data_IF_704668319843
#
_entry.id   IF_704668319843
#
_cell.length_a   1.000
_cell.length_b   1.000
_cell.length_c   1.000
_cell.angle_alpha   90.00
_cell.angle_beta   90.00
_cell.angle_gamma   90.00
#
_symmetry.space_group_name_H-M   'P 1'
#
loop_
_entity.id
_entity.type
_entity.pdbx_description
1 polymer ?
#
# COMPACT_ATOMS: atom_id res chain seq x y z
N UNK A 1 -67.60 -8.20 -54.34
CA UNK A 1 -67.16 -8.09 -52.61
C UNK A 1 -65.51 -8.51 -52.40
N UNK A 2 -64.51 -8.07 -52.66
CA UNK A 2 -62.81 -9.09 -52.22
C UNK A 2 -62.31 -8.61 -50.99
N UNK A 3 -62.58 -9.97 -50.26
CA UNK A 3 -61.96 -9.76 -48.92
C UNK A 3 -60.59 -10.05 -49.10
N UNK A 4 -60.24 -8.89 -48.56
CA UNK A 4 -58.52 -8.63 -48.05
C UNK A 4 -58.13 -9.59 -47.14
N UNK A 5 -57.09 -10.80 -47.38
CA UNK A 5 -56.73 -11.46 -46.17
C UNK A 5 -55.34 -10.87 -46.07
N UNK A 6 -55.18 -9.72 -44.48
CA UNK A 6 -53.57 -9.46 -44.10
C UNK A 6 -53.31 -10.83 -43.42
N UNK A 7 -52.10 -11.31 -43.78
CA UNK A 7 -51.48 -11.70 -43.49
C UNK A 7 -50.14 -10.97 -42.24
N UNK A 8 -50.27 -11.08 -40.83
CA UNK A 8 -49.38 -10.78 -39.82
C UNK A 8 -48.45 -11.74 -39.68
N UNK A 9 -47.70 -11.68 -40.06
CA UNK A 9 -46.21 -12.16 -40.08
C UNK A 9 -45.74 -11.73 -38.49
N UNK A 10 -45.85 -12.41 -37.38
CA UNK A 10 -45.12 -12.21 -35.96
C UNK A 10 -43.71 -12.93 -36.11
N UNK A 11 -42.70 -11.46 -36.37
CA UNK A 11 -41.45 -11.76 -36.30
C UNK A 11 -40.93 -11.93 -35.01
N UNK A 12 -41.06 -13.55 -34.29
CA UNK A 12 -40.49 -13.81 -32.83
C UNK A 12 -38.61 -13.65 -33.14
N UNK A 13 -38.28 -12.91 -32.31
CA UNK A 13 -36.95 -11.74 -32.09
C UNK A 13 -36.33 -13.38 -30.84
N UNK A 14 -36.35 -14.37 -31.28
CA UNK A 14 -35.44 -15.27 -30.19
C UNK A 14 -34.37 -14.87 -29.73
N UNK A 15 -34.09 -13.91 -28.94
CA UNK A 15 -32.95 -13.66 -28.03
C UNK A 15 -32.01 -14.71 -27.89
N UNK A 16 -31.18 -15.18 -28.82
CA UNK A 16 -30.17 -16.32 -28.07
C UNK A 16 -29.67 -15.45 -26.93
N UNK A 17 -29.82 -16.03 -25.64
CA UNK A 17 -28.60 -15.54 -24.37
C UNK A 17 -27.74 -16.33 -25.00
N UNK A 18 -26.82 -15.90 -25.24
CA UNK A 18 -25.67 -16.31 -25.02
C UNK A 18 -24.78 -16.76 -23.84
N UNK A 19 -24.54 -18.21 -23.75
CA UNK A 19 -24.42 -18.48 -22.35
C UNK A 19 -23.05 -18.49 -22.15
N UNK A 20 -22.74 -17.61 -20.79
CA UNK A 20 -21.44 -17.03 -20.30
C UNK A 20 -20.81 -18.24 -19.55
N UNK A 21 -19.65 -18.73 -19.40
CA UNK A 21 -18.93 -19.02 -18.64
C UNK A 21 -18.77 -18.66 -16.94
N UNK A 22 -19.70 -18.65 -16.21
CA UNK A 22 -18.94 -18.11 -14.53
C UNK A 22 -18.26 -19.06 -13.95
N UNK A 23 -16.84 -18.43 -13.52
CA UNK A 23 -15.98 -18.98 -12.41
C UNK A 23 -15.95 -18.38 -11.50
N UNK A 24 -16.72 -18.79 -9.87
CA UNK A 24 -16.57 -18.24 -8.98
C UNK A 24 -15.26 -18.56 -8.37
N UNK A 25 -14.97 -17.22 -7.39
CA UNK A 25 -13.36 -17.29 -6.85
C UNK A 25 -13.90 -16.40 -5.29
N UNK A 26 -13.27 -17.51 -4.14
CA UNK A 26 -13.62 -17.03 -3.08
C UNK A 26 -12.63 -17.33 -2.20
N UNK A 27 -12.18 -16.38 -1.42
CA UNK A 27 -10.78 -16.46 -0.08
C UNK A 27 -11.04 -17.58 0.45
N UNK A 28 -12.42 -18.44 0.68
CA UNK A 28 -12.25 -19.59 1.25
C UNK A 28 -12.70 -21.17 0.40
N UNK A 29 -12.46 -20.61 -1.26
CA UNK A 29 -12.20 -21.57 -1.64
C UNK A 29 -10.77 -22.21 -2.49
N UNK A 30 -10.78 -23.23 -3.08
CA UNK A 30 -9.46 -23.89 -3.36
C UNK A 30 -9.38 -24.04 -4.93
N UNK A 31 -8.04 -24.04 -5.39
CA UNK A 31 -7.39 -23.83 -6.87
C UNK A 31 -7.51 -25.28 -6.89
N UNK A 32 -8.01 -25.89 -6.52
CA UNK A 32 -8.10 -27.54 -7.06
C UNK A 32 -9.67 -27.89 -7.04
N UNK A 33 -10.83 -27.21 -7.15
CA UNK A 33 -11.97 -27.02 -6.84
C UNK A 33 -12.28 -26.96 -8.74
N UNK A 34 -13.56 -27.23 -9.23
CA UNK A 34 -13.94 -26.68 -10.28
C UNK A 34 -14.29 -25.25 -11.47
N UNK A 35 -14.25 -24.19 -10.27
CA UNK A 35 -14.65 -23.02 -10.27
C UNK A 35 -16.44 -22.90 -9.99
N UNK A 36 -17.03 -23.78 -10.38
CA UNK A 36 -18.55 -23.29 -9.67
C UNK A 36 -18.89 -22.59 -8.48
N UNK A 37 -20.14 -22.21 -8.23
CA UNK A 37 -20.89 -21.66 -7.41
C UNK A 37 -20.61 -22.29 -6.06
N UNK A 38 -20.57 -23.68 -6.11
CA UNK A 38 -20.63 -24.44 -4.73
C UNK A 38 -19.12 -25.03 -4.34
N UNK A 39 -18.31 -24.91 -5.50
CA UNK A 39 -16.74 -25.05 -5.33
C UNK A 39 -15.61 -24.54 -6.07
N UNK A 40 -15.74 -23.15 -5.46
CA UNK A 40 -15.18 -21.73 -5.98
C UNK A 40 -13.64 -22.35 -5.75
N UNK A 41 -13.04 -21.82 -7.09
CA UNK A 41 -11.55 -21.49 -6.70
C UNK A 41 -10.99 -20.58 -5.81
N UNK A 42 -9.54 -20.65 -5.43
CA UNK A 42 -9.20 -19.59 -4.08
C UNK A 42 -8.73 -18.38 -4.88
N UNK A 43 -8.31 -18.54 -5.60
CA UNK A 43 -7.18 -17.51 -6.20
C UNK A 43 -7.48 -16.97 -7.71
N UNK A 44 -7.54 -15.25 -8.17
CA UNK A 44 -7.85 -14.90 -9.76
C UNK A 44 -7.02 -15.91 -10.56
N UNK A 45 -5.52 -16.05 -10.35
CA UNK A 45 -4.65 -16.67 -10.97
C UNK A 45 -5.21 -18.11 -11.23
N UNK A 46 -5.59 -18.79 -10.92
CA UNK A 46 -6.67 -19.75 -11.08
C UNK A 46 -7.44 -19.71 -12.14
N UNK A 47 -8.66 -18.84 -11.56
CA UNK A 47 -9.20 -18.27 -12.60
C UNK A 47 -8.96 -17.98 -13.53
N UNK A 48 -7.98 -16.98 -14.19
CA UNK A 48 -7.30 -16.54 -15.30
C UNK A 48 -6.78 -18.27 -16.37
N UNK A 49 -6.26 -19.32 -15.23
CA UNK A 49 -6.13 -20.32 -16.20
C UNK A 49 -7.29 -21.33 -16.56
N UNK A 50 -8.16 -21.40 -15.84
CA UNK A 50 -9.39 -21.70 -16.07
C UNK A 50 -10.19 -21.13 -17.35
N UNK A 51 -9.94 -20.16 -17.07
CA UNK A 51 -10.19 -19.31 -18.65
C UNK A 51 -9.71 -19.61 -20.10
N UNK A 52 -8.21 -19.47 -19.82
CA UNK A 52 -7.54 -19.78 -20.58
C UNK A 52 -7.45 -21.09 -21.08
N UNK A 53 -7.89 -22.05 -20.31
CA UNK A 53 -7.81 -23.46 -20.71
C UNK A 53 -9.45 -23.85 -21.44
N UNK A 54 -10.92 -23.06 -21.01
CA UNK A 54 -12.14 -22.98 -21.45
C UNK A 54 -12.12 -22.66 -23.02
N UNK A 55 -10.97 -21.29 -23.14
CA UNK A 55 -10.92 -20.61 -24.65
C UNK A 55 -9.91 -21.40 -25.54
N UNK A 56 -9.29 -22.37 -24.80
CA UNK A 56 -8.60 -23.10 -25.66
C UNK A 56 -9.14 -24.37 -25.95
N UNK A 57 -10.16 -24.65 -25.66
CA UNK A 57 -10.72 -26.16 -25.89
C UNK A 57 -12.12 -25.78 -26.42
N UNK A 58 -12.27 -24.78 -26.66
CA UNK A 58 -13.57 -24.29 -27.82
C UNK A 58 -14.69 -24.41 -26.83
N UNK A 59 -14.68 -24.43 -25.60
CA UNK A 59 -15.79 -24.81 -24.87
C UNK A 59 -17.17 -24.14 -25.49
N UNK A 60 -18.27 -24.77 -25.36
CA UNK A 60 -19.80 -24.10 -26.04
C UNK A 60 -20.15 -22.81 -25.42
N UNK A 61 -20.34 -23.70 -23.98
CA UNK A 61 -20.55 -22.03 -23.01
C UNK A 61 -19.93 -20.90 -23.18
N UNK A 62 -19.10 -20.59 -24.24
CA UNK A 62 -18.17 -19.32 -24.23
C UNK A 62 -18.86 -18.13 -25.04
N UNK A 63 -19.72 -18.83 -26.29
CA UNK A 63 -20.81 -18.30 -26.63
C UNK A 63 -21.17 -16.45 -25.94
N UNK A 64 -21.32 -16.14 -24.92
CA UNK A 64 -21.58 -14.97 -23.86
C UNK A 64 -20.56 -14.36 -23.40
N UNK A 65 -19.08 -15.00 -23.53
CA UNK A 65 -18.21 -14.61 -22.86
C UNK A 65 -17.93 -15.42 -21.67
N UNK A 66 -16.39 -15.18 -20.63
CA UNK A 66 -16.28 -15.36 -18.99
C UNK A 66 -16.61 -14.33 -18.20
N UNK A 67 -17.19 -14.79 -17.15
CA UNK A 67 -17.49 -14.04 -15.88
C UNK A 67 -16.95 -14.42 -14.85
N UNK A 68 -15.29 -13.98 -14.13
CA UNK A 68 -15.14 -14.31 -12.76
C UNK A 68 -15.25 -13.95 -11.86
N UNK A 69 -16.25 -14.27 -10.88
CA UNK A 69 -17.21 -13.99 -10.07
C UNK A 69 -16.16 -14.23 -8.86
N UNK A 70 -15.93 -12.48 -8.19
CA UNK A 70 -15.73 -12.73 -6.97
C UNK A 70 -16.45 -12.46 -5.47
N UNK A 71 -16.18 -13.86 -4.92
CA UNK A 71 -17.17 -13.71 -3.58
C UNK A 71 -16.25 -12.46 -2.47
N UNK A 72 -17.35 -12.36 -1.73
CA UNK A 72 -16.76 -10.93 -0.89
C UNK A 72 -15.93 -11.59 0.04
N UNK A 73 -14.49 -10.75 0.58
CA UNK A 73 -13.55 -11.20 1.37
C UNK A 73 -12.78 -10.62 1.05
N UNK A 74 -11.57 -11.03 2.14
CA UNK A 74 -9.74 -10.45 1.65
C UNK A 74 -8.86 -11.74 0.84
N UNK A 75 -8.46 -11.14 -0.33
CA UNK A 75 -8.00 -11.83 -1.22
C UNK A 75 -6.37 -11.95 -0.99
N UNK A 76 -5.80 -12.21 -0.43
CA UNK A 76 -3.88 -12.00 0.02
C UNK A 76 -3.25 -12.42 -1.18
N UNK A 77 -2.75 -11.32 -2.24
CA UNK A 77 -1.81 -11.31 -3.19
C UNK A 77 -0.68 -11.28 -2.74
N UNK A 78 -0.28 -12.80 -2.96
CA UNK A 78 1.50 -12.41 -3.04
C UNK A 78 2.58 -12.46 -3.91
N UNK A 79 1.79 -12.21 -5.14
CA UNK A 79 2.41 -11.57 -6.41
C UNK A 79 1.25 -10.94 -7.54
N UNK A 80 2.29 -9.92 -8.54
CA UNK A 80 0.75 -9.81 -9.49
C UNK A 80 0.31 -10.28 -10.00
N UNK A 81 -0.99 -9.84 -10.14
CA UNK A 81 -2.29 -10.67 -11.00
C UNK A 81 -1.72 -10.32 -12.62
N UNK A 82 -1.41 -10.68 -13.39
CA UNK A 82 -0.74 -10.66 -15.04
C UNK A 82 -2.05 -10.82 -15.51
N UNK A 83 -3.29 -9.86 -16.19
CA UNK A 83 -4.20 -10.48 -17.24
C UNK A 83 -3.02 -9.61 -18.51
N UNK A 84 -3.49 -10.54 -19.51
CA UNK A 84 -2.64 -11.09 -20.65
C UNK A 84 -3.47 -10.64 -21.67
N UNK A 85 -2.44 -10.78 -23.03
CA UNK A 85 -3.70 -10.26 -23.96
C UNK A 85 -4.54 -11.62 -24.28
N UNK A 86 -4.19 -12.73 -23.88
CA UNK A 86 -4.55 -14.19 -24.18
C UNK A 86 -6.43 -14.15 -23.15
N UNK A 87 -5.99 -13.33 -21.82
CA UNK A 87 -7.01 -13.08 -21.02
C UNK A 87 -8.36 -12.73 -21.58
N UNK A 88 -8.08 -11.74 -22.27
CA UNK A 88 -9.12 -10.56 -22.66
C UNK A 88 -10.21 -11.02 -23.34
N UNK A 89 -10.24 -12.08 -24.33
CA UNK A 89 -11.11 -12.87 -25.24
C UNK A 89 -11.19 -11.89 -26.27
N UNK A 90 -12.74 -12.12 -27.04
CA UNK A 90 -12.71 -11.13 -28.05
C UNK A 90 -14.23 -10.29 -28.14
N UNK A 91 -14.68 -9.71 -28.42
CA UNK A 91 -15.82 -8.36 -28.75
C UNK A 91 -17.19 -9.20 -28.45
N UNK A 92 -16.98 -10.51 -29.03
CA UNK A 92 -18.60 -11.58 -28.81
C UNK A 92 -18.04 -12.12 -27.67
N UNK A 93 -17.41 -12.50 -27.25
CA UNK A 93 -16.61 -13.25 -26.18
C UNK A 93 -15.71 -12.82 -25.02
N UNK A 94 -16.04 -11.42 -24.55
CA UNK A 94 -15.17 -11.01 -23.43
C UNK A 94 -14.74 -11.64 -22.17
N UNK A 95 -13.77 -11.35 -21.36
CA UNK A 95 -13.72 -11.46 -20.17
C UNK A 95 -14.08 -10.77 -18.88
N UNK A 96 -14.88 -11.05 -18.18
CA UNK A 96 -15.15 -9.90 -17.23
C UNK A 96 -14.38 -10.73 -15.57
N UNK A 97 -13.79 -9.42 -14.87
CA UNK A 97 -13.69 -9.71 -13.44
C UNK A 97 -14.69 -8.99 -12.80
N UNK A 98 -15.12 -9.81 -11.89
CA UNK A 98 -16.32 -8.89 -11.19
C UNK A 98 -16.32 -9.33 -10.01
N UNK A 99 -17.13 -8.35 -9.00
CA UNK A 99 -17.58 -8.47 -7.75
C UNK A 99 -18.88 -9.00 -7.49
N UNK A 100 -19.37 -10.54 -6.94
CA UNK A 100 -20.94 -11.14 -6.50
C UNK A 100 -21.60 -10.21 -6.29
N UNK A 101 -22.86 -10.30 -7.09
CA UNK A 101 -23.54 -9.18 -6.77
C UNK A 101 -24.26 -9.25 -5.24
N UNK A 102 -24.00 -7.77 -4.87
CA UNK A 102 -24.42 -7.38 -3.14
C UNK A 102 -22.62 -7.93 -2.20
N UNK A 103 -21.99 -8.49 -2.94
CA UNK A 103 -20.70 -8.84 -2.04
C UNK A 103 -19.26 -7.79 -2.32
N UNK A 104 -18.38 -7.52 -1.28
CA UNK A 104 -17.19 -7.03 -1.61
C UNK A 104 -15.88 -7.64 -1.73
N UNK A 105 -15.41 -7.75 -2.71
CA UNK A 105 -14.23 -8.28 -2.61
C UNK A 105 -13.10 -7.74 -2.34
N UNK A 106 -11.98 -7.59 -1.62
CA UNK A 106 -10.71 -7.10 -1.75
C UNK A 106 -9.44 -7.44 -1.91
N UNK A 107 -8.93 -7.13 -3.17
CA UNK A 107 -7.08 -7.95 -3.38
C UNK A 107 -6.45 -6.63 -2.23
N UNK A 108 -6.02 -7.69 -1.87
CA UNK A 108 -4.49 -6.83 -0.58
C UNK A 108 -3.47 -7.86 -1.09
N UNK A 109 -2.53 -7.01 -1.77
CA UNK A 109 -1.22 -7.09 -1.70
C UNK A 109 -0.10 -6.57 -0.47
N UNK A 110 -0.82 -6.69 1.15
CA UNK A 110 -0.31 -6.24 2.04
C UNK A 110 0.27 -7.66 3.08
N UNK A 111 1.17 -7.51 3.86
CA UNK A 111 1.61 -8.52 5.07
C UNK A 111 0.96 -8.15 6.20
N UNK A 112 0.30 -9.18 6.72
CA UNK A 112 -0.35 -9.05 8.44
C UNK A 112 0.77 -9.25 9.28
N UNK A 113 0.83 -7.70 9.93
CA UNK A 113 1.85 -8.00 10.79
C UNK A 113 1.22 -8.42 12.59
N UNK A 114 0.98 -9.93 12.92
CA UNK A 114 0.76 -10.30 14.26
C UNK A 114 1.85 -10.53 15.18
N UNK A 115 1.19 -10.69 16.12
CA UNK A 115 1.96 -10.94 17.97
C UNK A 115 1.90 -9.58 18.55
N UNK A 116 1.37 -8.77 18.08
CA UNK A 116 1.09 -7.48 19.25
C UNK A 116 1.65 -7.68 20.47
N UNK A 117 2.04 -7.25 21.36
CA UNK A 117 1.96 -7.15 22.48
C UNK A 117 1.77 -5.71 23.47
N UNK A 118 1.59 -5.61 24.27
CA UNK A 118 1.93 -3.93 24.96
C UNK A 118 3.12 -4.01 25.72
N UNK A 119 3.95 -2.43 25.14
CA UNK A 119 5.34 -2.19 25.61
C UNK A 119 5.18 -1.91 27.50
N UNK A 120 5.58 -3.04 28.34
CA UNK A 120 5.50 -2.68 29.66
C UNK A 120 6.87 -2.15 30.15
N UNK A 121 8.20 -2.36 29.61
CA UNK A 121 9.63 -1.94 29.37
C UNK A 121 9.79 -0.93 28.95
N UNK A 122 10.80 0.16 29.58
CA UNK A 122 10.71 1.75 29.50
C UNK A 122 12.12 1.10 28.28
N UNK A 123 11.45 1.91 26.83
CA UNK A 123 13.04 1.92 25.70
C UNK A 123 13.15 3.41 25.87
N UNK A 124 14.48 3.17 25.45
CA UNK A 124 15.70 4.74 25.43
C UNK A 124 14.82 5.83 24.61
N UNK A 125 14.38 6.81 24.42
CA UNK A 125 13.96 7.88 24.01
C UNK A 125 13.09 7.88 23.25
N UNK A 126 11.87 6.47 24.15
CA UNK A 126 10.77 7.09 24.15
C UNK A 126 10.07 8.38 24.48
N UNK A 127 9.18 8.83 23.81
CA UNK A 127 8.52 9.99 24.15
C UNK A 127 7.66 9.69 25.88
N UNK A 128 8.33 10.82 26.41
CA UNK A 128 6.90 11.01 27.97
C UNK A 128 5.81 10.42 27.87
N UNK A 129 4.94 11.00 26.51
CA UNK A 129 3.35 10.94 25.90
C UNK A 129 3.25 9.73 25.93
N UNK A 130 4.05 9.03 24.99
CA UNK A 130 3.88 7.37 24.90
C UNK A 130 3.88 6.23 25.93
N UNK A 131 4.60 6.90 26.70
CA UNK A 131 4.66 5.64 27.95
C UNK A 131 3.31 5.11 28.18
N UNK A 132 3.68 4.11 28.39
CA UNK A 132 2.16 2.97 28.76
C UNK A 132 1.24 2.36 27.46
N UNK A 133 1.31 3.28 26.49
CA UNK A 133 0.29 3.46 25.31
C UNK A 133 1.35 2.76 24.24
N UNK A 134 2.44 2.47 24.11
CA UNK A 134 2.67 1.64 22.62
C UNK A 134 2.42 0.20 22.80
N UNK A 135 2.54 0.05 21.91
CA UNK A 135 2.86 -1.53 21.14
C UNK A 135 3.89 -1.91 20.25
N UNK A 136 3.57 -3.00 20.77
CA UNK A 136 5.20 -3.57 19.57
C UNK A 136 5.42 -4.87 19.03
N UNK A 137 5.23 -5.07 17.57
CA UNK A 137 5.40 -6.67 17.17
C UNK A 137 6.82 -6.83 16.49
N UNK A 138 6.81 -7.76 16.40
CA UNK A 138 8.14 -8.24 15.29
C UNK A 138 7.65 -8.26 13.54
N UNK A 139 8.38 -7.08 12.75
CA UNK A 139 8.10 -6.69 11.23
C UNK A 139 8.48 -8.77 10.66
N UNK A 140 7.68 -9.22 9.76
CA UNK A 140 8.09 -10.76 9.52
C UNK A 140 9.34 -10.14 8.17
N UNK A 141 9.79 -11.52 7.87
CA UNK A 141 10.82 -11.38 6.68
C UNK A 141 10.04 -11.89 5.53
N UNK A 142 10.49 -10.99 4.30
CA UNK A 142 9.55 -11.78 3.36
C UNK A 142 10.70 -12.16 2.29
N UNK A 143 10.72 -13.47 2.16
CA UNK A 143 11.71 -14.26 0.76
C UNK A 143 13.10 -13.88 1.49
N UNK A 144 13.16 -14.45 2.98
CA UNK A 144 14.17 -14.33 3.34
C UNK A 144 15.07 -12.92 4.08
N UNK A 145 14.36 -11.87 3.26
CA UNK A 145 15.10 -10.13 3.55
C UNK A 145 14.17 -9.60 4.19
N UNK A 146 14.50 -8.47 4.72
CA UNK A 146 13.88 -7.72 5.65
C UNK A 146 12.77 -6.75 4.96
N UNK A 147 12.03 -7.16 5.40
CA UNK A 147 10.73 -6.20 5.23
C UNK A 147 10.53 -4.48 5.38
N UNK A 148 10.93 -4.09 4.29
CA UNK A 148 10.70 -2.31 4.58
C UNK A 148 9.44 -1.97 4.44
N UNK A 149 8.84 -1.11 4.99
CA UNK A 149 7.33 -0.30 4.58
C UNK A 149 7.00 0.60 5.37
N UNK A 150 6.92 1.38 4.64
CA UNK A 150 6.27 3.15 5.04
C UNK A 150 4.73 3.57 5.35
N UNK A 151 3.78 2.51 5.23
CA UNK A 151 2.51 2.35 5.32
C UNK A 151 2.39 1.34 6.29
N UNK A 152 1.08 1.28 7.28
CA UNK A 152 0.68 0.39 8.18
C UNK A 152 -0.85 0.81 8.29
N UNK A 153 -1.92 0.20 8.29
CA UNK A 153 -3.48 0.17 7.94
C UNK A 153 -3.64 -0.68 9.25
N UNK A 154 -4.26 -0.07 10.20
CA UNK A 154 -4.86 -0.85 11.63
C UNK A 154 -6.45 -0.65 10.95
N UNK A 155 -6.98 -1.81 11.01
CA UNK A 155 -8.50 -1.83 11.09
C UNK A 155 -9.39 -0.67 9.81
N UNK A 156 -7.84 -0.66 8.47
CA UNK A 156 -8.78 -0.49 7.07
C UNK A 156 -8.40 1.71 7.48
N UNK A 157 -7.69 2.27 8.67
CA UNK A 157 -7.04 2.96 8.80
C UNK A 157 -5.49 3.48 8.73
N UNK A 158 -4.86 4.12 8.17
CA UNK A 158 -3.74 4.56 7.67
C UNK A 158 -2.97 4.95 9.03
N UNK A 159 -1.98 4.52 9.52
CA UNK A 159 -1.25 4.49 10.33
C UNK A 159 -0.51 6.37 10.42
N UNK A 160 -0.10 6.69 11.18
CA UNK A 160 0.22 7.99 10.51
C UNK A 160 2.09 7.69 10.98
N UNK A 161 3.05 7.98 10.34
CA UNK A 161 4.41 7.86 10.46
C UNK A 161 4.88 8.62 11.88
N UNK A 162 5.51 8.21 12.83
CA UNK A 162 6.16 9.36 13.92
C UNK A 162 7.05 10.15 13.17
N UNK A 163 6.52 11.39 13.49
CA UNK A 163 6.89 12.31 12.63
C UNK A 163 7.19 13.95 13.74
N UNK A 164 8.60 14.45 13.60
CA UNK A 164 9.35 15.80 14.04
C UNK A 164 8.54 16.89 14.61
N UNK A 165 7.48 16.35 14.07
CA UNK A 165 6.21 18.03 13.88
C UNK A 165 4.88 17.45 14.24
N UNK A 166 3.94 18.36 14.79
CA UNK A 166 2.81 17.73 14.80
C UNK A 166 1.35 18.67 14.05
N UNK A 167 0.40 18.64 13.56
CA UNK A 167 -0.50 19.28 13.02
C UNK A 167 0.52 19.89 11.53
N UNK A 168 0.34 21.37 11.18
CA UNK A 168 0.97 21.98 10.19
C UNK A 168 2.47 22.68 10.56
N UNK A 169 2.94 22.60 11.83
CA UNK A 169 4.34 23.17 12.22
C UNK A 169 5.46 22.76 11.81
N UNK A 170 5.73 22.80 10.58
CA UNK A 170 6.95 22.72 9.84
C UNK A 170 7.91 23.18 10.07
N UNK A 171 9.26 22.88 10.04
CA UNK A 171 10.24 23.45 10.10
C UNK A 171 10.96 24.21 9.29
N UNK A 172 12.54 25.15 8.94
CA UNK A 172 12.89 25.52 7.78
C UNK A 172 14.34 25.16 7.60
N UNK A 173 14.52 24.33 6.84
CA UNK A 173 15.83 24.39 6.33
C UNK A 173 16.67 25.62 6.69
N UNK A 174 18.34 25.34 7.41
CA UNK A 174 19.02 26.63 7.16
C UNK A 174 19.59 26.72 6.33
N UNK A 175 20.31 25.62 5.35
CA UNK A 175 21.16 25.65 4.19
C UNK A 175 20.74 24.46 3.21
N UNK A 176 21.15 24.33 2.13
CA UNK A 176 21.73 23.09 1.18
C UNK A 176 22.74 23.13 0.22
N UNK A 177 23.36 22.52 0.63
CA UNK A 177 24.45 22.51 -0.20
C UNK A 177 24.61 21.12 -0.63
N UNK A 178 25.02 21.52 -2.43
CA UNK A 178 24.65 20.73 -3.46
C UNK A 178 26.18 19.97 -3.60
N UNK A 179 27.33 20.67 -3.21
CA UNK A 179 28.69 20.50 -3.36
C UNK A 179 28.65 19.09 -2.53
N UNK A 180 28.02 19.38 -1.37
CA UNK A 180 28.47 18.22 0.08
C UNK A 180 27.73 17.19 -0.07
N UNK A 181 25.91 17.29 -0.99
CA UNK A 181 25.57 16.75 -0.50
C UNK A 181 24.74 16.63 0.54
N UNK A 182 24.61 18.01 0.67
CA UNK A 182 23.90 17.86 2.45
C UNK A 182 23.01 18.87 2.82
N UNK A 183 22.11 18.25 4.19
CA UNK A 183 21.40 20.09 3.88
C UNK A 183 21.68 19.78 5.91
N UNK A 184 21.58 21.25 6.06
CA UNK A 184 21.71 21.46 7.27
C UNK A 184 20.45 22.12 8.01
N UNK A 185 19.48 21.91 9.17
CA UNK A 185 18.80 22.13 9.61
C UNK A 185 18.89 22.38 11.40
N UNK A 186 17.90 22.92 12.12
CA UNK A 186 18.11 23.01 12.99
C UNK A 186 18.30 21.47 13.89
N UNK A 187 19.23 22.20 14.94
CA UNK A 187 19.33 21.06 15.18
C UNK A 187 17.87 20.45 16.68
N UNK A 188 17.22 19.08 16.47
CA UNK A 188 16.50 18.57 16.76
C UNK A 188 16.43 18.58 18.84
N UNK A 189 15.54 19.06 19.19
CA UNK A 189 16.13 18.98 20.74
C UNK A 189 14.93 17.53 21.29
N UNK A 190 15.28 16.35 20.95
CA UNK A 190 15.03 14.89 21.44
C UNK A 190 16.52 14.65 22.24
N UNK A 191 15.47 13.96 23.25
CA UNK A 191 16.66 13.26 23.99
C UNK A 191 17.42 12.54 23.95
N UNK A 192 18.60 12.08 23.62
CA UNK A 192 19.60 10.70 22.95
C UNK A 192 19.14 10.15 22.24
N UNK A 193 18.94 11.40 20.61
CA UNK A 193 19.94 10.80 19.04
C UNK A 193 20.95 10.11 18.98
N UNK A 194 20.31 8.46 19.12
CA UNK A 194 21.81 7.30 19.11
C UNK A 194 21.75 6.69 17.53
N UNK A 195 20.88 7.04 17.00
CA UNK A 195 21.09 6.57 15.37
C UNK A 195 20.45 7.32 14.10
N UNK A 196 20.79 7.47 13.01
CA UNK A 196 20.54 8.12 11.89
C UNK A 196 19.34 6.92 10.90
N UNK A 197 19.54 5.49 11.74
CA UNK A 197 18.88 4.69 10.68
C UNK A 197 17.45 4.68 10.72
N UNK A 198 17.03 4.45 9.52
CA UNK A 198 15.39 4.30 9.31
C UNK A 198 14.92 5.43 8.92
N UNK A 199 15.47 6.93 9.90
CA UNK A 199 14.85 7.80 9.73
C UNK A 199 14.90 9.21 8.18
N UNK A 200 13.99 9.66 8.13
CA UNK A 200 13.70 10.25 6.66
C UNK A 200 13.67 11.62 6.68
N UNK A 201 14.25 12.59 5.85
CA UNK A 201 13.83 13.69 5.84
C UNK A 201 12.91 14.00 4.44
N UNK A 202 11.83 14.74 5.07
CA UNK A 202 10.51 15.33 4.15
C UNK A 202 10.51 16.67 3.59
N UNK A 203 11.12 17.10 2.97
CA UNK A 203 11.32 18.57 2.20
C UNK A 203 10.44 18.95 1.34
N UNK A 204 9.64 20.19 1.72
CA UNK A 204 8.62 20.67 0.68
C UNK A 204 9.54 22.05 -0.25
N UNK A 205 9.25 21.49 -1.54
CA UNK A 205 9.73 22.34 -2.48
C UNK A 205 8.25 22.52 -3.58
N UNK A 206 8.43 23.78 -4.22
CA UNK A 206 7.45 24.15 -4.74
C UNK A 206 6.14 23.83 -5.44
N UNK A 207 6.27 22.63 -5.68
CA UNK A 207 5.15 21.49 -6.41
C UNK A 207 5.86 20.23 -5.94
N UNK A 208 6.58 19.94 -5.30
CA UNK A 208 7.57 18.44 -4.83
C UNK A 208 7.48 17.99 -3.73
N UNK A 209 7.60 17.10 -3.06
CA UNK A 209 8.06 16.48 -2.06
C UNK A 209 9.41 15.64 -2.16
N UNK A 210 10.40 15.94 -1.74
CA UNK A 210 11.69 15.23 -1.75
C UNK A 210 11.48 14.04 -0.29
N UNK A 211 11.71 13.02 -0.46
CA UNK A 211 11.57 11.99 0.92
C UNK A 211 12.93 11.08 0.71
N UNK A 212 14.29 11.91 1.94
CA UNK A 212 15.48 11.41 2.07
C UNK A 212 16.37 10.59 2.91
N UNK A 213 16.55 9.38 2.99
CA UNK A 213 16.87 8.18 3.76
C UNK A 213 18.03 9.09 4.47
N UNK A 214 18.31 9.44 6.02
CA UNK A 214 19.39 9.82 6.56
C UNK A 214 20.50 8.88 6.32
N UNK A 215 21.51 9.22 5.90
CA UNK A 215 22.45 8.08 6.15
C UNK A 215 23.37 8.43 7.58
N UNK A 216 23.16 9.64 7.50
CA UNK A 216 24.14 10.49 8.78
C UNK A 216 23.84 11.67 9.33
N UNK A 217 24.41 11.97 10.63
CA UNK A 217 24.24 13.33 11.53
C UNK A 217 25.07 13.43 11.67
N UNK A 218 25.17 15.47 11.61
CA UNK A 218 26.51 15.70 12.34
C UNK A 218 26.65 16.85 13.22
N UNK A 219 26.38 16.69 14.19
CA UNK A 219 25.75 18.34 15.44
C UNK A 219 26.42 19.11 15.93
N UNK A 220 26.13 20.10 15.29
CA UNK A 220 26.94 21.26 15.85
C UNK A 220 26.48 22.40 16.43
N UNK A 221 26.03 22.09 17.72
CA UNK A 221 25.53 22.83 18.81
C UNK A 221 23.87 22.95 18.40
N UNK A 222 23.60 24.35 17.67
CA UNK A 222 22.03 24.65 17.35
C UNK A 222 21.88 24.16 15.56
N UNK A 223 22.80 23.50 15.43
CA UNK A 223 22.35 23.28 14.07
C UNK A 223 23.07 21.88 13.79
N UNK A 224 22.83 20.86 12.82
CA UNK A 224 22.53 19.77 11.94
C UNK A 224 22.61 19.38 10.93
N UNK A 225 24.11 18.77 10.18
CA UNK A 225 24.31 18.33 9.02
C UNK A 225 24.10 17.14 8.85
N UNK A 226 22.92 17.04 7.81
CA UNK A 226 22.38 15.51 7.22
C UNK A 226 23.12 15.34 5.81
N UNK A 227 23.50 14.01 5.68
CA UNK A 227 24.11 13.40 4.97
C UNK A 227 23.08 12.27 4.19
N UNK A 228 22.74 11.81 2.62
CA UNK A 228 21.69 11.10 2.46
C UNK A 228 22.21 9.55 1.83
N UNK A 229 21.64 8.94 1.63
CA UNK A 229 21.68 7.78 1.07
C UNK A 229 21.25 7.56 -0.15
N UNK A 230 22.54 7.05 -1.06
CA UNK A 230 22.58 6.99 -2.64
C UNK A 230 21.39 5.78 -3.47
N UNK A 231 20.73 6.18 -4.38
CA UNK A 231 20.52 7.12 -5.27
C UNK A 231 19.79 8.21 -5.10
N UNK A 232 18.91 8.08 -3.99
CA UNK A 232 18.11 9.71 -3.62
C UNK A 232 19.17 11.14 -3.60
N UNK A 233 20.15 10.94 -3.08
CA UNK A 233 20.70 11.98 -2.33
C UNK A 233 21.67 12.60 -3.89
N UNK A 234 21.80 11.83 -4.88
CA UNK A 234 22.84 12.43 -6.02
C UNK A 234 21.46 12.76 -6.87
N UNK A 235 20.38 12.23 -7.34
CA UNK A 235 19.13 12.74 -7.87
C UNK A 235 18.63 13.81 -7.47
N UNK A 236 18.62 14.32 -6.00
CA UNK A 236 17.93 15.17 -5.54
C UNK A 236 19.24 16.29 -5.58
N UNK A 237 19.96 16.07 -5.81
CA UNK A 237 21.15 17.62 -5.81
C UNK A 237 21.74 17.60 -7.21
N UNK A 238 21.44 16.38 -7.95
CA UNK A 238 22.07 17.15 -9.17
C UNK A 238 20.98 17.66 -10.60
N UNK A 239 19.17 17.25 -9.83
CA UNK A 239 18.38 17.74 -10.23
C UNK A 239 18.19 19.23 -10.32
N UNK A 240 17.89 19.58 -11.74
CA UNK A 240 18.11 21.07 -11.72
C UNK A 240 16.96 22.16 -10.96
N UNK A 241 15.86 20.90 -10.93
CA UNK A 241 14.72 21.19 -10.17
C UNK A 241 13.49 20.09 -10.04
N UNK A 242 12.35 20.24 -8.75
CA UNK A 242 12.53 21.49 -8.13
C UNK A 242 13.91 20.73 -7.05
N UNK A 243 14.55 22.14 -6.38
CA UNK A 243 15.72 21.91 -5.59
C UNK A 243 15.33 22.53 -4.22
N UNK A 244 15.29 22.23 -3.20
CA UNK A 244 15.43 22.78 -2.00
C UNK A 244 16.15 24.41 -1.75
N UNK A 245 14.98 25.66 -1.89
CA UNK A 245 15.73 26.79 -1.57
C UNK A 245 16.07 27.46 -0.52
N UNK A 246 16.52 28.57 -0.56
CA UNK A 246 17.00 29.11 0.59
C UNK A 246 16.63 30.87 0.47
N UNK A 247 15.65 31.34 1.28
CA UNK A 247 15.11 32.49 0.62
C UNK A 247 14.96 33.55 2.09
N UNK A 248 15.28 34.76 1.69
CA UNK A 248 15.13 35.56 2.90
C UNK A 248 13.55 36.08 3.06
N UNK A 249 13.15 36.33 1.70
CA UNK A 249 12.29 36.61 1.65
C UNK A 249 10.71 35.66 1.38
N UNK A 250 10.85 34.71 1.15
CA UNK A 250 9.47 33.77 1.53
C UNK A 250 9.55 32.66 2.67
N UNK A 251 11.20 32.67 2.91
CA UNK A 251 11.85 31.73 3.71
C UNK A 251 12.06 30.60 2.75
N UNK A 252 12.97 29.69 4.20
CA UNK A 252 13.82 28.20 3.38
C UNK A 252 12.85 27.48 3.22
N UNK A 253 13.24 26.39 2.19
CA UNK A 253 12.40 25.16 1.94
C UNK A 253 11.39 24.51 3.64
N UNK A 254 10.43 24.41 3.49
CA UNK A 254 9.85 23.28 4.92
C UNK A 254 9.56 22.11 5.06
N UNK A 255 10.53 21.28 6.01
CA UNK A 255 10.73 20.06 5.93
C UNK A 255 9.96 19.27 7.45
N UNK A 256 10.39 18.25 7.83
CA UNK A 256 10.22 17.83 8.93
C UNK A 256 11.22 16.17 9.05
N UNK A 257 10.78 15.62 10.05
CA UNK A 257 11.57 14.23 9.96
C UNK A 257 10.87 13.34 10.20
N UNK A 258 10.56 12.07 9.75
CA UNK A 258 9.60 10.89 10.20
C UNK A 258 11.25 9.38 10.52
N UNK A 259 10.04 8.71 11.43
CA UNK A 259 10.30 7.25 11.61
C UNK A 259 11.72 7.53 12.54
N UNK A 260 11.45 8.01 13.94
CA UNK A 260 12.38 8.07 14.84
C UNK A 260 11.13 7.64 16.31
N UNK A 261 11.58 7.01 17.28
CA UNK A 261 11.30 6.34 18.35
C UNK A 261 10.68 7.80 18.86
N UNK A 262 11.48 9.13 18.78
CA UNK A 262 11.06 10.66 20.21
C UNK A 262 10.31 10.88 19.21
N UNK A 263 9.79 10.67 18.21
CA UNK A 263 8.63 11.36 17.41
C UNK A 263 7.33 11.25 17.70
N UNK A 264 7.34 9.23 18.34
CA UNK A 264 6.21 8.66 18.40
C UNK A 264 5.62 9.21 19.72
N UNK A 265 4.24 10.11 19.35
CA UNK A 265 4.29 11.21 20.77
C UNK A 265 2.49 11.14 20.61
N UNK A 266 2.00 11.09 19.59
CA UNK A 266 0.44 11.09 19.63
C UNK A 266 -0.25 9.70 18.76
N UNK A 267 -1.74 9.37 19.46
CA UNK A 267 -2.46 8.42 19.04
C UNK A 267 -2.25 8.04 17.47
N UNK A 268 -2.23 6.69 17.64
CA UNK A 268 -2.45 6.62 15.94
C UNK A 268 -1.11 6.57 14.97
N UNK A 269 0.21 7.04 15.82
CA UNK A 269 1.72 6.85 15.28
C UNK A 269 1.97 5.64 15.12
N UNK A 270 3.21 5.78 14.40
CA UNK A 270 4.01 3.96 14.26
C UNK A 270 4.95 4.66 14.32
N UNK A 271 6.45 3.81 15.15
CA UNK A 271 7.86 3.65 14.37
C UNK A 271 8.10 2.33 13.88
N UNK A 272 8.94 2.77 12.61
CA UNK A 272 9.64 1.11 12.56
C UNK A 272 11.11 1.37 12.67
N UNK A 273 11.48 0.35 13.50
CA UNK A 273 12.78 0.11 14.42
C UNK A 273 13.32 -1.11 13.23
N UNK A 274 14.08 -0.03 11.92
CA UNK A 274 14.56 -0.98 11.10
C UNK A 274 15.65 -2.58 11.11
N UNK A 275 16.34 -1.61 12.40
CA UNK A 275 17.60 -2.53 12.69
C UNK A 275 17.39 -3.96 13.81
N UNK A 276 16.30 -3.81 14.83
CA UNK A 276 15.87 -4.57 15.79
C UNK A 276 14.61 -5.21 14.94
N UNK A 277 14.02 -5.21 13.55
CA UNK A 277 12.95 -5.58 12.70
C UNK A 277 11.69 -5.16 14.14
N UNK A 278 11.12 -4.17 14.83
CA UNK A 278 9.87 -4.09 15.40
C UNK A 278 9.17 -3.05 14.87
N UNK A 279 7.93 -2.69 14.98
CA UNK A 279 7.18 -2.08 14.66
C UNK A 279 6.34 -1.25 15.92
N UNK A 280 6.42 -0.56 16.58
CA UNK A 280 5.76 0.44 17.48
C UNK A 280 4.62 1.16 17.27
N UNK A 281 3.28 0.98 17.82
CA UNK A 281 2.12 1.60 17.32
C UNK A 281 1.48 1.85 18.54
N UNK A 282 1.36 3.11 18.71
CA UNK A 282 0.42 3.92 19.59
C UNK A 282 -1.03 3.81 19.08
N UNK A 283 -1.99 2.63 20.08
CA UNK A 283 -3.32 2.78 18.99
C UNK A 283 -3.89 4.11 19.08
N UNK A 284 -5.03 4.37 18.69
CA UNK A 284 -6.16 5.05 18.60
C UNK A 284 -7.75 4.67 19.65
N UNK A 285 -8.30 5.31 20.25
CA UNK A 285 -8.81 5.28 20.92
C UNK A 285 -10.03 4.29 19.94
N UNK A 286 -10.02 2.98 21.08
CA UNK A 286 -11.34 2.28 20.54
C UNK A 286 -10.30 1.32 20.14
N UNK A 287 -9.18 1.27 19.30
CA UNK A 287 -8.62 0.19 18.73
C UNK A 287 -7.76 -1.03 19.92
N UNK A 288 -7.81 -2.18 19.81
CA UNK A 288 -7.67 -3.19 20.31
C UNK A 288 -6.50 -3.91 19.46
N UNK A 289 -5.18 -4.13 19.77
CA UNK A 289 -4.14 -5.05 18.90
C UNK A 289 -3.87 -6.48 18.81
N UNK A 290 -4.55 -6.58 19.94
CA UNK A 290 -5.01 -8.11 20.03
C UNK A 290 -6.10 -8.94 18.77
N UNK A 291 -7.25 -7.86 18.49
CA UNK A 291 -7.98 -8.21 17.44
C UNK A 291 -7.57 -7.58 16.34
N UNK A 292 -7.30 -6.55 16.15
CA UNK A 292 -6.82 -5.36 14.88
C UNK A 292 -6.48 -6.29 13.93
N UNK A 293 -6.77 -6.08 12.44
CA UNK A 293 -6.42 -6.10 11.70
C UNK A 293 -5.45 -4.90 11.17
N UNK A 294 -3.85 -5.62 11.09
CA UNK A 294 -2.65 -5.09 10.88
C UNK A 294 -1.86 -5.38 9.73
N UNK A 295 -1.86 -4.49 8.88
CA UNK A 295 -1.87 -4.44 7.40
C UNK A 295 -0.29 -3.74 6.90
N UNK A 296 0.62 -3.96 6.87
CA UNK A 296 2.06 -3.37 5.98
C UNK A 296 1.53 -3.99 4.65
N UNK A 297 1.72 -2.86 3.89
CA UNK A 297 2.03 -3.32 1.90
C UNK A 297 3.32 -3.93 1.62
N UNK A 298 2.94 -4.54 0.65
CA UNK A 298 4.32 -5.72 0.27
C UNK A 298 4.57 -5.17 -1.60
N UNK A 299 3.23 -5.61 -1.64
CA UNK A 299 3.46 -5.66 -3.65
C UNK A 299 2.80 -3.95 -4.17
N UNK A 300 3.66 -3.25 -4.99
CA UNK A 300 3.74 -2.41 -5.84
C UNK A 300 2.91 -2.14 -6.41
N UNK A 301 2.81 -3.53 -7.17
CA UNK A 301 1.17 -3.36 -8.46
C UNK A 301 0.88 -4.73 -7.85
N UNK A 302 -0.87 -4.55 -8.47
CA UNK A 302 -1.93 -5.75 -7.27
C UNK A 302 -2.34 -6.21 -8.80
N UNK A 303 -2.42 -5.87 -9.81
CA UNK A 303 -2.80 -6.05 -10.88
C UNK A 303 -2.07 -5.14 -11.97
N UNK A 304 -1.73 -5.86 -13.17
CA UNK A 304 -0.97 -5.33 -14.23
C UNK A 304 -1.73 -5.66 -15.64
N UNK A 305 -2.50 -5.11 -16.59
CA UNK A 305 -2.80 -5.41 -17.51
C UNK A 305 -1.79 -5.42 -19.20
#
# INVERSE_FOLDING_TARGET
MKRLHTCLAIFLLLAFAGNAADIYVSPKGSDANNGSKDQPLATVGAALRKARELRRLNDASLSGGIHIILRGGVYVLYETIFIRAEDAGTADSPTFIEAAAGEQPVLSGGVTINGWKKLLSQVTGLSAAAKGHVWVADVPMMNGELFEFRQLWVNDVKAVRAKSVNGDGMLRILNWNKKDESCWIPTPRFPLWSSAAGVELFIHQWWAIAMLRIKKMEFHGDSTQLFFHQPESKIQNEHPWPAPWISKETGNSAFYLVNALQFLDEPGERYADVVNRKVYYWPRSGENLSTASVVAPYLETLVRV
#
